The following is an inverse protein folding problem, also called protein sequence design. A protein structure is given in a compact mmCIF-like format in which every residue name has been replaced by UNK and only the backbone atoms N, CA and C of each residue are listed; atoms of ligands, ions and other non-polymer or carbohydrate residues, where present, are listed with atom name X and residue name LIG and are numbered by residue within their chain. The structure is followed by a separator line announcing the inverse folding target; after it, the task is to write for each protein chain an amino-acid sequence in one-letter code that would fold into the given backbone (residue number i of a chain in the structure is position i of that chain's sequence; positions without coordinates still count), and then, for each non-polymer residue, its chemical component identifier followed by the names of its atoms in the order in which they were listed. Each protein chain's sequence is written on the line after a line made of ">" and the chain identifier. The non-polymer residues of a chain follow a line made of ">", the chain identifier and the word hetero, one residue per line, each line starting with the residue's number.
data_IF_937882242330
#
_entry.id   IF_937882242330
#
_cell.length_a   1.000
_cell.length_b   1.000
_cell.length_c   1.000
_cell.angle_alpha   90.00
_cell.angle_beta   90.00
_cell.angle_gamma   90.00
#
_symmetry.space_group_name_H-M   'P 1'
#
loop_
_entity.id
_entity.type
_entity.pdbx_description
1 polymer ?
#
# COMPACT_ATOMS: atom_id res chain seq x y z
N UNK A 1 11.59 48.85 16.94
CA UNK A 1 11.58 47.35 17.21
C UNK A 1 10.24 46.83 17.72
N UNK A 2 9.06 47.50 18.56
CA UNK A 2 7.80 47.03 18.63
C UNK A 2 6.95 46.63 17.71
N UNK A 3 7.15 47.28 16.81
CA UNK A 3 6.27 46.98 15.69
C UNK A 3 6.96 45.51 14.65
N UNK A 4 8.15 45.40 15.35
CA UNK A 4 8.20 43.86 14.70
C UNK A 4 7.72 42.56 15.48
N UNK A 5 8.19 43.12 16.50
CA UNK A 5 7.66 42.10 17.91
C UNK A 5 6.02 41.79 17.09
N UNK A 6 5.15 42.53 16.96
CA UNK A 6 3.67 42.42 17.21
C UNK A 6 3.48 41.55 16.00
N UNK A 7 3.98 41.98 14.40
CA UNK A 7 4.34 40.62 13.45
C UNK A 7 4.58 39.33 13.97
N UNK A 8 5.64 39.44 14.33
CA UNK A 8 5.79 37.47 14.52
C UNK A 8 4.80 37.25 15.52
N UNK A 9 4.05 37.70 16.64
CA UNK A 9 3.28 37.27 17.61
C UNK A 9 1.73 36.91 16.67
N UNK A 10 2.17 38.01 16.47
CA UNK A 10 0.39 37.70 15.01
C UNK A 10 0.81 36.68 14.10
N UNK A 11 1.85 36.58 13.49
CA UNK A 11 2.48 35.06 12.62
C UNK A 11 2.44 33.98 13.46
N UNK A 12 2.90 33.97 14.71
CA UNK A 12 3.04 32.52 15.66
C UNK A 12 1.35 32.32 16.07
N UNK A 13 0.57 33.44 16.58
CA UNK A 13 -0.83 33.09 16.68
C UNK A 13 -1.65 32.27 15.40
N UNK A 14 -1.34 32.34 14.79
CA UNK A 14 -2.24 32.01 13.20
C UNK A 14 -1.68 30.82 12.53
N UNK A 15 -0.16 30.54 13.22
CA UNK A 15 0.50 29.58 12.72
C UNK A 15 -0.15 28.30 13.51
N UNK A 16 -0.30 28.53 14.61
CA UNK A 16 -1.13 27.77 16.07
C UNK A 16 -2.55 27.77 15.67
N UNK A 17 -3.25 28.65 14.88
CA UNK A 17 -5.01 28.35 14.93
C UNK A 17 -4.68 27.77 13.21
N UNK A 18 -3.66 27.33 12.31
CA UNK A 18 -3.79 26.51 11.30
C UNK A 18 -3.53 25.04 11.64
N UNK A 19 -2.60 24.85 12.73
CA UNK A 19 -1.97 24.15 12.78
C UNK A 19 -3.13 22.77 13.85
N UNK A 20 -4.05 23.58 14.95
CA UNK A 20 -4.87 23.41 15.27
C UNK A 20 -6.18 23.02 14.37
N UNK A 21 -6.85 23.50 13.40
CA UNK A 21 -7.62 23.60 12.49
C UNK A 21 -7.20 22.12 12.08
N UNK A 22 -6.11 21.79 11.36
CA UNK A 22 -5.15 20.81 10.98
C UNK A 22 -5.24 19.33 11.87
N UNK A 23 -5.24 19.91 13.11
CA UNK A 23 -5.23 18.45 13.98
C UNK A 23 -6.94 18.30 14.30
N UNK A 24 -7.98 18.85 14.41
CA UNK A 24 -9.45 18.53 14.41
C UNK A 24 -9.68 18.09 13.26
N UNK A 25 -8.82 18.71 12.29
CA UNK A 25 -9.10 17.72 10.70
C UNK A 25 -8.54 16.20 10.60
N UNK A 26 -7.61 16.20 11.43
CA UNK A 26 -6.76 14.59 11.47
C UNK A 26 -8.14 13.70 12.58
N UNK A 27 -8.47 14.66 13.54
CA UNK A 27 -9.28 13.26 14.21
C UNK A 27 -10.56 13.13 13.61
N UNK A 28 -10.93 14.20 12.77
CA UNK A 28 -12.20 13.88 12.82
C UNK A 28 -12.09 12.86 11.43
N UNK A 29 -11.46 12.73 10.47
CA UNK A 29 -10.86 11.99 9.61
C UNK A 29 -10.50 10.77 10.55
N UNK A 30 -9.71 10.34 11.42
CA UNK A 30 -9.37 9.22 11.89
C UNK A 30 -10.62 8.76 12.91
N UNK A 31 -11.70 9.37 13.56
CA UNK A 31 -13.00 9.18 13.98
C UNK A 31 -13.47 8.06 13.25
N UNK A 32 -13.86 8.96 11.51
CA UNK A 32 -14.77 8.38 10.46
C UNK A 32 -14.03 7.24 10.45
N UNK A 33 -12.43 6.92 9.89
CA UNK A 33 -12.27 6.33 9.73
C UNK A 33 -12.23 4.35 10.77
N UNK A 34 -12.59 4.62 12.04
CA UNK A 34 -12.59 3.86 12.90
C UNK A 34 -13.73 3.44 12.89
N UNK A 35 -14.84 4.28 12.96
CA UNK A 35 -16.14 4.08 12.36
C UNK A 35 -16.50 3.14 11.08
N UNK A 36 -15.87 3.60 10.31
CA UNK A 36 -16.15 2.66 8.93
C UNK A 36 -15.21 0.96 9.44
N UNK A 37 -14.38 0.82 9.80
CA UNK A 37 -13.81 -0.54 9.89
C UNK A 37 -14.56 -1.02 11.36
N UNK A 38 -14.88 -0.41 12.17
CA UNK A 38 -16.05 -1.21 13.34
C UNK A 38 -17.14 -1.65 12.38
N UNK A 39 -17.41 -0.71 11.75
CA UNK A 39 -18.49 -0.97 10.38
C UNK A 39 -18.35 -3.03 9.64
N UNK A 40 -17.08 -2.44 9.20
CA UNK A 40 -16.86 -3.53 8.53
C UNK A 40 -16.78 -4.79 8.67
N UNK A 41 -16.12 -4.82 10.20
CA UNK A 41 -15.68 -5.63 11.17
C UNK A 41 -16.88 -6.42 11.68
N UNK A 42 -17.29 -5.77 12.00
CA UNK A 42 -19.03 -6.04 12.66
C UNK A 42 -20.06 -6.53 11.51
N UNK A 43 -19.90 -6.15 9.96
CA UNK A 43 -20.52 -7.03 8.98
C UNK A 43 -19.67 -7.65 7.93
N UNK A 44 -19.37 -8.82 8.56
CA UNK A 44 -18.21 -9.97 8.04
C UNK A 44 -19.39 -11.29 7.86
N UNK A 45 -20.34 -11.50 7.48
CA UNK A 45 -20.83 -12.63 7.24
C UNK A 45 -20.18 -13.97 6.86
N UNK A 46 -19.65 -14.86 8.14
CA UNK A 46 -19.31 -16.10 7.80
C UNK A 46 -19.88 -16.83 6.94
N UNK A 47 -18.73 -17.49 5.52
CA UNK A 47 -19.20 -18.15 4.68
C UNK A 47 -18.22 -19.54 4.59
N UNK A 48 -19.11 -20.27 5.23
CA UNK A 48 -19.78 -21.51 3.96
C UNK A 48 -18.65 -22.41 3.80
N UNK A 49 -18.76 -24.17 4.49
CA UNK A 49 -18.80 -25.13 3.71
C UNK A 49 -17.85 -26.09 2.42
N UNK A 50 -17.12 -27.10 2.30
CA UNK A 50 -16.77 -27.93 2.37
C UNK A 50 -16.75 -29.19 2.85
N UNK A 51 -16.45 -30.29 3.17
CA UNK A 51 -17.74 -30.68 1.76
C UNK A 51 -16.37 -31.79 1.41
N UNK A 52 -16.46 -32.78 2.11
CA UNK A 52 -15.73 -34.40 1.87
C UNK A 52 -15.46 -35.03 0.36
N UNK A 53 -14.05 -35.25 -0.16
CA UNK A 53 -14.10 -36.56 -0.86
C UNK A 53 -12.54 -37.07 -0.94
N UNK A 54 -12.45 -38.36 -0.54
CA UNK A 54 -11.30 -39.33 -0.29
C UNK A 54 -10.74 -38.68 -2.04
N UNK A 55 -8.94 -39.24 -2.62
CA UNK A 55 -9.00 -39.37 -3.83
C UNK A 55 -7.44 -39.92 -3.80
N UNK A 56 -7.11 -41.15 -3.50
CA UNK A 56 -5.59 -41.50 -3.89
C UNK A 56 -5.04 -41.60 -5.67
N UNK A 57 -3.92 -40.89 -5.67
CA UNK A 57 -3.07 -41.49 -6.55
C UNK A 57 -1.53 -41.44 -6.96
N UNK A 58 -0.49 -42.15 -6.54
CA UNK A 58 0.68 -41.66 -6.97
C UNK A 58 1.10 -41.53 -8.11
N UNK A 59 1.98 -40.39 -7.81
CA UNK A 59 3.47 -39.90 -9.19
C UNK A 59 4.64 -39.15 -8.76
N UNK A 60 5.28 -40.25 -8.55
CA UNK A 60 6.93 -39.29 -8.48
C UNK A 60 6.95 -38.24 -9.14
N UNK A 61 7.15 -37.34 -8.83
CA UNK A 61 8.50 -36.27 -9.54
C UNK A 61 9.17 -35.79 -8.85
N UNK A 62 10.38 -36.09 -9.77
CA UNK A 62 12.11 -35.88 -9.41
C UNK A 62 12.31 -35.21 -8.62
N UNK A 63 13.17 -34.90 -7.71
CA UNK A 63 14.24 -34.39 -7.38
C UNK A 63 14.33 -33.05 -8.11
N UNK A 64 13.98 -31.85 -8.09
CA UNK A 64 14.92 -30.89 -8.64
C UNK A 64 15.43 -30.29 -7.08
N UNK A 65 16.84 -30.05 -6.68
CA UNK A 65 17.01 -29.38 -5.61
C UNK A 65 16.43 -27.73 -5.65
N UNK A 66 15.43 -27.59 -5.22
CA UNK A 66 14.72 -26.25 -4.40
C UNK A 66 15.92 -25.62 -3.68
N UNK A 67 16.94 -24.61 -4.05
CA UNK A 67 17.50 -23.77 -3.49
C UNK A 67 16.29 -22.79 -3.22
N UNK A 68 15.76 -23.11 -2.01
CA UNK A 68 15.31 -22.64 -0.97
C UNK A 68 16.00 -21.32 -0.62
N UNK A 69 15.85 -20.06 -1.71
CA UNK A 69 16.59 -18.78 -1.31
C UNK A 69 15.50 -18.59 0.14
N UNK A 70 15.90 -17.49 1.04
CA UNK A 70 14.45 -16.89 2.05
C UNK A 70 13.41 -16.31 1.54
N UNK A 71 12.76 -17.27 1.85
CA UNK A 71 11.19 -16.76 1.08
C UNK A 71 10.93 -15.33 1.95
N UNK A 72 11.93 -14.12 1.91
CA UNK A 72 11.34 -12.66 1.83
C UNK A 72 10.51 -12.79 1.20
N UNK A 73 8.77 -12.81 1.44
CA UNK A 73 7.81 -12.39 0.66
C UNK A 73 8.27 -11.05 0.23
N UNK A 74 8.06 -10.65 -0.76
CA UNK A 74 8.77 -9.43 -1.17
C UNK A 74 7.64 -9.12 -1.84
N UNK A 75 6.96 -7.87 -1.29
CA UNK A 75 5.94 -7.57 -1.06
C UNK A 75 5.72 -6.42 -2.70
N UNK A 76 4.76 -7.15 -3.50
CA UNK A 76 4.63 -6.18 -4.47
C UNK A 76 4.12 -4.69 -4.46
N UNK A 77 4.84 -3.81 -4.81
CA UNK A 77 4.63 -2.76 -4.69
C UNK A 77 2.88 -1.78 -5.07
N UNK A 78 1.81 -2.33 -5.03
CA UNK A 78 0.80 -1.98 -5.62
C UNK A 78 -0.06 -0.07 -5.44
N UNK A 79 -0.60 0.51 -6.73
CA UNK A 79 -0.54 1.68 -6.70
C UNK A 79 -1.93 2.14 -7.33
N UNK A 80 -2.21 2.70 -6.47
CA UNK A 80 -3.87 3.01 -6.88
C UNK A 80 -4.47 4.29 -7.33
N UNK A 81 -5.05 4.10 -7.96
CA UNK A 81 -5.53 5.82 -9.02
C UNK A 81 -5.64 6.97 -8.60
N UNK A 82 -6.18 6.76 -7.00
CA UNK A 82 -6.22 7.67 -6.08
C UNK A 82 -5.26 8.33 -5.31
N UNK A 83 -4.13 7.69 -5.41
CA UNK A 83 -2.96 8.16 -4.68
C UNK A 83 -2.53 9.28 -4.27
N UNK A 84 -2.29 10.07 -3.05
CA UNK A 84 -1.38 11.06 -3.15
C UNK A 84 -0.20 10.83 -3.95
N UNK A 85 0.18 12.29 -4.17
CA UNK A 85 1.40 12.55 -4.84
C UNK A 85 3.03 12.34 -3.93
N UNK A 86 2.57 11.70 -2.32
CA UNK A 86 3.04 11.19 -1.40
C UNK A 86 3.29 10.29 -1.66
N UNK A 87 2.51 8.81 -1.64
CA UNK A 87 1.97 7.69 -2.21
C UNK A 87 2.82 7.15 -3.41
N UNK A 88 2.39 8.20 -4.45
CA UNK A 88 2.98 7.82 -5.23
C UNK A 88 5.06 8.07 -5.59
N UNK A 89 5.15 8.86 -4.77
CA UNK A 89 6.76 8.80 -4.56
C UNK A 89 7.31 7.61 -3.13
N UNK A 90 6.59 7.53 -2.92
CA UNK A 90 6.67 6.32 -2.12
C UNK A 90 6.55 4.95 -2.66
N UNK A 91 5.89 5.04 -2.94
CA UNK A 91 5.76 3.94 -4.05
C UNK A 91 7.10 3.20 -5.39
N UNK A 92 7.13 4.68 -6.08
CA UNK A 92 8.02 4.27 -6.88
C UNK A 92 9.68 4.14 -6.49
N UNK A 93 9.79 4.55 -4.69
CA UNK A 93 11.05 4.13 -4.39
C UNK A 93 10.75 2.67 -3.61
N UNK A 94 9.49 1.96 -4.11
CA UNK A 94 9.58 0.53 -3.38
C UNK A 94 9.83 0.00 -4.77
N UNK A 95 9.42 0.69 -6.46
CA UNK A 95 9.10 -0.26 -7.30
C UNK A 95 10.72 -0.24 -7.51
N UNK A 96 11.18 0.55 -7.86
CA UNK A 96 12.19 0.42 -7.91
C UNK A 96 13.69 -0.41 -7.21
N UNK A 97 13.31 -0.84 -5.79
CA UNK A 97 13.98 -1.94 -4.90
C UNK A 97 12.98 -3.37 -5.86
N UNK A 98 11.98 -3.25 -6.11
CA UNK A 98 11.07 -4.34 -6.44
C UNK A 98 11.46 -5.13 -7.81
N UNK A 99 12.27 -3.79 -8.57
CA UNK A 99 12.58 -4.12 -10.58
C UNK A 99 14.10 -4.99 -10.29
N UNK A 100 14.78 -4.15 -9.02
CA UNK A 100 16.36 -5.12 -8.64
C UNK A 100 16.09 -6.49 -8.31
N UNK A 101 14.88 -6.55 -6.99
CA UNK A 101 15.03 -7.98 -7.19
C UNK A 101 14.31 -8.58 -7.51
N UNK A 102 13.37 -8.78 -8.25
CA UNK A 102 12.72 -9.53 -9.20
C UNK A 102 13.15 -9.42 -10.89
N UNK A 103 13.97 -8.71 -10.81
CA UNK A 103 15.08 -8.49 -11.69
C UNK A 103 13.92 -8.26 -13.43
N UNK A 104 13.39 -7.43 -12.98
CA UNK A 104 12.41 -7.00 -14.26
C UNK A 104 13.44 -6.16 -15.58
N UNK A 105 14.33 -5.63 -14.92
CA UNK A 105 15.05 -5.10 -16.05
C UNK A 105 16.00 -5.87 -16.85
N UNK A 106 15.49 -7.46 -16.73
CA UNK A 106 16.48 -8.35 -17.61
C UNK A 106 15.25 -9.22 -18.27
N UNK A 107 13.88 -8.85 -18.14
CA UNK A 107 12.58 -9.28 -18.80
C UNK A 107 12.77 -8.77 -20.19
N UNK A 108 11.72 -8.85 -21.22
CA UNK A 108 11.16 -8.27 -22.49
C UNK A 108 10.98 -6.87 -22.12
N UNK A 109 10.72 -6.07 -23.09
CA UNK A 109 10.20 -4.87 -22.68
C UNK A 109 8.73 -5.23 -22.45
N UNK A 110 7.94 -5.96 -23.61
CA UNK A 110 6.59 -6.56 -23.50
C UNK A 110 6.03 -7.05 -21.82
N UNK A 111 7.43 -7.84 -21.33
CA UNK A 111 7.27 -8.56 -19.84
C UNK A 111 7.22 -7.15 -18.71
N UNK A 112 8.52 -6.02 -19.30
CA UNK A 112 8.42 -5.00 -18.57
C UNK A 112 7.15 -4.05 -18.37
N UNK A 113 6.41 -4.15 -19.37
CA UNK A 113 5.46 -3.36 -19.50
C UNK A 113 4.26 -3.86 -18.67
N UNK A 114 3.97 -5.66 -18.88
CA UNK A 114 3.06 -6.06 -17.99
C UNK A 114 3.32 -6.48 -16.63
N UNK A 115 4.89 -6.64 -16.31
CA UNK A 115 4.86 -6.33 -14.84
C UNK A 115 4.22 -5.04 -14.34
N UNK A 116 4.98 -3.77 -15.14
CA UNK A 116 4.22 -2.51 -14.45
C UNK A 116 2.55 -2.32 -14.83
N UNK A 117 2.12 -3.17 -15.31
CA UNK A 117 0.44 -3.28 -15.44
C UNK A 117 0.25 -4.01 -14.20
N UNK A 118 0.43 -4.68 -13.78
CA UNK A 118 0.69 -5.65 -12.32
C UNK A 118 0.70 -4.59 -11.25
N UNK A 119 1.60 -4.22 -11.31
CA UNK A 119 1.71 -3.06 -9.61
C UNK A 119 0.79 -1.95 -9.75
N UNK A 120 -0.37 -1.88 -10.49
CA UNK A 120 -0.85 -0.78 -10.91
C UNK A 120 -2.53 -1.10 -11.07
N UNK A 121 -3.37 -0.43 -10.63
CA UNK A 121 -4.88 -0.85 -10.33
C UNK A 121 -5.57 -0.54 -11.54
N UNK A 122 -6.12 -1.53 -11.70
CA UNK A 122 -7.36 -1.56 -12.81
C UNK A 122 -7.98 -0.10 -13.32
N UNK A 123 -7.97 1.04 -12.63
CA UNK A 123 -8.36 2.15 -13.18
C UNK A 123 -6.87 3.35 -13.92
N UNK A 124 -5.88 2.45 -13.97
CA UNK A 124 -5.00 2.99 -14.87
C UNK A 124 -5.07 2.77 -16.69
N UNK A 125 -5.50 2.04 -16.16
CA UNK A 125 -5.26 1.17 -17.96
C UNK A 125 -6.35 2.21 -19.08
#
# INVERSE_FOLDING_TARGET
>A
MEKQLEVLTALLVRQSEEAQKAQEQSHVREERLARLLERVVTQAPSHTTMGDEEGETTARHTSTQSVRFPTSVTTIPHLTASASLHEFKMWRHKFEGYVTLARIDCLSLAEQRAALAAVLDDEWT
#
